data_IF_416504040523
#
_entry.id   IF_416504040523
#
_cell.length_a   1.000
_cell.length_b   1.000
_cell.length_c   1.000
_cell.angle_alpha   90.00
_cell.angle_beta   90.00
_cell.angle_gamma   90.00
#
_symmetry.space_group_name_H-M   'P 1'
#
loop_
_entity.id
_entity.type
_entity.pdbx_description
1 polymer ?
#
# COMPACT_ATOMS: atom_id res chain seq x y z
N UNK A 1 -12.97 -2.23 -6.20
CA UNK A 1 -12.09 -1.43 -6.48
C UNK A 1 -10.59 -1.36 -5.93
N UNK A 2 -9.65 -1.24 -6.73
CA UNK A 2 -8.30 -1.30 -6.54
C UNK A 2 -7.95 -0.01 -6.57
N UNK A 3 -7.35 0.57 -5.40
CA UNK A 3 -6.52 1.66 -5.32
C UNK A 3 -5.34 1.67 -5.11
N UNK A 4 -4.33 2.61 -6.40
CA UNK A 4 -2.73 2.29 -6.86
C UNK A 4 -2.59 3.96 -6.63
N UNK A 5 -1.77 4.56 -5.68
CA UNK A 5 -0.98 5.42 -5.74
C UNK A 5 0.43 5.43 -5.84
N UNK A 6 1.31 6.82 -6.97
CA UNK A 6 2.85 6.73 -6.99
C UNK A 6 3.34 7.56 -6.44
N UNK A 7 4.25 7.65 -6.00
CA UNK A 7 5.19 8.80 -5.30
C UNK A 7 7.06 8.74 -5.96
N UNK A 8 7.04 9.40 -5.39
CA UNK A 8 9.23 9.97 -6.44
C UNK A 8 9.46 9.21 -4.76
N UNK A 9 9.18 9.29 -3.83
CA UNK A 9 10.31 9.04 -2.70
C UNK A 9 8.98 8.40 -1.81
N UNK A 10 10.00 7.47 -0.59
CA UNK A 10 9.34 7.17 0.34
C UNK A 10 9.07 8.04 1.91
N UNK A 11 8.06 8.64 1.66
CA UNK A 11 8.10 9.76 3.19
C UNK A 11 6.72 9.04 3.88
N UNK A 12 6.95 9.18 4.77
CA UNK A 12 5.79 9.11 6.11
C UNK A 12 4.48 9.94 5.71
N UNK A 13 4.76 10.91 5.82
CA UNK A 13 3.98 11.63 4.71
C UNK A 13 2.89 11.58 3.42
N UNK A 14 3.23 10.64 2.64
CA UNK A 14 2.88 10.06 1.20
C UNK A 14 2.02 8.86 2.06
N UNK A 15 2.34 7.91 2.90
CA UNK A 15 1.67 7.20 3.34
C UNK A 15 0.57 7.41 3.79
N UNK A 16 0.38 8.51 4.59
CA UNK A 16 -0.92 8.78 5.33
C UNK A 16 -1.34 9.65 4.25
N UNK A 17 -1.19 10.54 3.07
CA UNK A 17 -1.85 11.05 2.11
C UNK A 17 -2.68 9.97 1.72
N UNK A 18 -1.67 8.66 0.99
CA UNK A 18 -2.88 7.49 0.72
C UNK A 18 -3.52 6.83 1.72
N UNK A 19 -3.07 6.81 2.72
CA UNK A 19 -4.08 6.00 3.63
C UNK A 19 -5.58 7.15 3.41
N UNK A 20 -5.63 8.28 3.87
CA UNK A 20 -6.83 8.88 3.90
C UNK A 20 -7.44 9.01 2.70
N UNK A 21 -6.66 9.10 1.44
CA UNK A 21 -7.54 8.70 0.20
C UNK A 21 -8.02 7.60 0.21
N UNK A 22 -7.53 6.54 0.52
CA UNK A 22 -8.07 4.91 0.77
C UNK A 22 -9.20 4.86 1.79
N UNK A 23 -9.18 5.50 3.07
CA UNK A 23 -9.93 6.00 3.52
C UNK A 23 -11.41 6.38 2.97
N UNK A 24 -11.29 7.99 2.73
CA UNK A 24 -12.41 8.43 2.00
C UNK A 24 -13.15 7.81 0.96
N UNK A 25 -12.30 6.17 0.58
CA UNK A 25 -13.26 5.45 -0.60
C UNK A 25 -13.97 4.45 0.58
N UNK A 26 -13.39 3.79 1.51
CA UNK A 26 -14.09 2.54 2.13
C UNK A 26 -15.18 3.38 3.54
N UNK A 27 -16.87 3.05 2.88
CA UNK A 27 -17.49 3.58 3.78
C UNK A 27 -17.28 2.69 5.35
N UNK A 28 -16.27 2.19 5.29
CA UNK A 28 -16.47 0.87 6.84
C UNK A 28 -14.50 1.77 7.05
N UNK A 29 -14.35 1.72 8.44
CA UNK A 29 -13.06 1.10 8.94
C UNK A 29 -12.45 0.05 8.24
N UNK A 30 -11.36 0.14 7.27
CA UNK A 30 -11.04 -1.48 7.15
C UNK A 30 -10.09 -2.27 8.22
N UNK A 31 -9.86 -3.23 8.19
CA UNK A 31 -8.65 -3.94 8.79
C UNK A 31 -7.52 -4.04 7.74
N UNK A 32 -6.47 -3.13 8.22
CA UNK A 32 -4.98 -2.89 6.93
C UNK A 32 -4.41 -4.07 7.44
N UNK A 33 -3.83 -4.71 6.51
CA UNK A 33 -2.51 -5.64 6.38
C UNK A 33 -1.47 -4.88 5.92
N UNK A 34 -0.22 -5.47 6.76
CA UNK A 34 0.88 -5.01 6.82
C UNK A 34 1.50 -5.48 6.45
N UNK A 35 2.91 -5.62 5.81
CA UNK A 35 4.40 -6.20 6.25
C UNK A 35 5.15 -5.35 6.92
N UNK A 36 6.94 -5.57 6.82
CA UNK A 36 7.53 -5.15 8.96
C UNK A 36 7.92 -3.71 7.89
N UNK A 37 7.26 -2.71 7.48
CA UNK A 37 7.41 -1.28 7.15
C UNK A 37 7.17 -0.74 8.77
N UNK A 38 8.27 -0.46 9.17
CA UNK A 38 7.96 0.51 10.24
C UNK A 38 6.72 1.95 10.30
N UNK A 39 7.40 2.45 8.42
CA UNK A 39 6.77 3.79 7.81
C UNK A 39 5.32 3.49 7.34
N UNK A 40 4.80 2.73 7.46
CA UNK A 40 3.36 1.90 7.35
C UNK A 40 2.62 1.79 8.79
N UNK A 41 3.25 0.89 10.30
CA UNK A 41 2.63 1.22 11.16
C UNK A 41 2.61 2.24 12.33
N UNK A 42 3.70 3.57 11.97
CA UNK A 42 3.71 4.83 11.78
C UNK A 42 2.30 5.44 11.92
N UNK A 43 2.18 5.62 10.56
CA UNK A 43 1.17 5.88 9.41
C UNK A 43 -0.25 5.30 10.22
N UNK A 44 -0.31 4.70 10.39
CA UNK A 44 -1.53 3.10 10.55
C UNK A 44 -1.95 3.66 12.01
N UNK A 45 -0.96 3.40 13.18
CA UNK A 45 -1.42 3.86 14.76
C UNK A 45 -1.66 6.05 14.54
N UNK A 46 -1.39 6.44 13.80
CA UNK A 46 -1.40 7.99 13.55
C UNK A 46 -3.07 8.03 12.93
N UNK A 47 -3.59 7.33 12.56
CA UNK A 47 -5.02 7.25 11.88
C UNK A 47 -5.54 6.28 12.70
N UNK A 48 -5.55 5.62 13.61
CA UNK A 48 -6.26 5.02 14.57
C UNK A 48 -7.12 4.04 13.94
N UNK A 49 -5.76 3.37 13.04
CA UNK A 49 -6.48 1.67 12.23
C UNK A 49 -5.99 0.52 12.71
N UNK A 50 -7.25 -0.26 12.63
CA UNK A 50 -6.80 -1.59 13.33
C UNK A 50 -6.30 -2.11 12.09
N UNK A 51 -4.80 -2.92 12.82
CA UNK A 51 -3.65 -3.62 11.26
C UNK A 51 -3.64 -4.90 11.97
N UNK A 52 -2.88 -5.66 10.78
CA UNK A 52 -2.42 -6.94 10.81
C UNK A 52 -1.27 -7.39 10.84
N UNK A 53 -0.70 -7.63 11.11
CA UNK A 53 0.83 -8.19 10.59
C UNK A 53 0.57 -9.64 9.88
N UNK A 54 0.69 -9.75 8.34
CA UNK A 54 0.99 -10.98 8.05
C UNK A 54 2.20 -11.33 7.21
N UNK A 55 2.43 -12.33 7.46
CA UNK A 55 4.31 -12.36 6.62
C UNK A 55 4.26 -13.25 5.06
N UNK A 56 3.18 -14.17 4.73
CA UNK A 56 3.17 -15.05 4.04
C UNK A 56 1.99 -14.98 2.47
N UNK A 57 0.84 -14.75 3.56
CA UNK A 57 -0.57 -14.82 2.98
C UNK A 57 -1.22 -13.97 1.83
N UNK A 58 -1.56 -13.21 2.10
CA UNK A 58 -2.10 -11.69 1.08
C UNK A 58 -0.69 -11.13 0.35
N UNK A 59 0.55 -11.62 1.14
CA UNK A 59 1.46 -10.75 0.71
C UNK A 59 2.34 -11.46 -0.83
N UNK A 60 1.98 -12.92 -1.02
CA UNK A 60 2.34 -13.50 -2.32
C UNK A 60 1.21 -12.71 -3.44
N UNK A 61 -0.25 -12.54 -3.44
CA UNK A 61 -1.21 -11.73 -3.90
C UNK A 61 -0.15 -10.38 -4.81
N UNK A 62 -0.06 -9.41 -3.60
CA UNK A 62 0.36 -8.24 -3.75
C UNK A 62 1.94 -8.33 -4.51
N UNK A 63 2.95 -9.28 -4.02
CA UNK A 63 4.41 -9.22 -4.75
C UNK A 63 3.85 -9.88 -6.57
N UNK A 64 2.97 -10.29 -6.85
CA UNK A 64 2.44 -11.02 -7.94
C UNK A 64 2.16 -9.73 -8.49
N UNK A 65 1.45 -8.80 -8.08
CA UNK A 65 0.49 -7.81 -8.75
C UNK A 65 1.47 -6.80 -9.43
N UNK A 66 2.57 -6.33 -7.85
CA UNK A 66 3.46 -5.77 -8.39
C UNK A 66 4.67 -6.09 -9.36
N UNK A 67 4.99 -7.53 -9.35
CA UNK A 67 5.97 -8.11 -10.43
C UNK A 67 5.14 -7.81 -11.98
N UNK A 68 4.07 -8.07 -11.95
CA UNK A 68 3.39 -7.68 -13.07
C UNK A 68 3.25 -6.63 -13.53
N UNK A 69 3.32 -5.68 -12.94
CA UNK A 69 3.28 -3.94 -12.82
C UNK A 69 4.54 -3.71 -13.35
N UNK A 70 5.85 -3.96 -12.56
CA UNK A 70 7.14 -3.75 -13.30
C UNK A 70 6.90 -4.57 -14.85
N UNK A 71 6.78 -5.72 -14.66
CA UNK A 71 6.97 -6.58 -16.14
C UNK A 71 6.20 -5.41 -17.20
N UNK A 72 4.87 -5.37 -16.89
CA UNK A 72 4.24 -4.64 -18.03
C UNK A 72 4.77 -2.96 -17.97
N UNK A 73 5.35 -2.10 -17.02
CA UNK A 73 6.11 -0.58 -16.95
C UNK A 73 7.41 -0.69 -17.57
N UNK A 74 8.27 -1.80 -17.87
CA UNK A 74 9.78 -2.75 -18.27
C UNK A 74 9.20 -2.02 -19.82
N UNK A 75 8.60 -2.33 -20.64
CA UNK A 75 7.87 -2.23 -21.72
C UNK A 75 8.36 -0.96 -22.36
N UNK A 76 7.57 -0.02 -21.21
CA UNK A 76 7.74 1.28 -21.70
C UNK A 76 8.85 2.17 -21.82
N UNK A 77 10.29 1.86 -20.85
CA UNK A 77 11.14 1.81 -20.56
C UNK A 77 12.19 1.73 -21.84
N UNK A 78 12.18 0.18 -22.53
CA UNK A 78 12.82 0.40 -23.42
C UNK A 78 12.39 0.29 -24.78
N UNK A 79 11.45 2.05 -24.82
CA UNK A 79 11.21 2.35 -26.13
C UNK A 79 11.71 3.84 -26.37
#
# INVERSE_FOLDING_TARGET
>A
MLALDTSYGRSRLNAITFLKKALKLCSNKPLVIVDRGLWCLYALYSLGLEYMYQRLGMRNRVERFFRYLKERTAILYLS
#
